data_IF_389615589534
#
_entry.id   IF_389615589534
#
_cell.length_a   1.000
_cell.length_b   1.000
_cell.length_c   1.000
_cell.angle_alpha   90.00
_cell.angle_beta   90.00
_cell.angle_gamma   90.00
#
_symmetry.space_group_name_H-M   'P 1'
#
loop_
_entity.id
_entity.type
_entity.pdbx_description
1 polymer ?
#
# COMPACT_ATOMS: atom_id res chain seq x y z
N UNK A 1 0.90 -12.52 7.84
CA UNK A 1 1.64 -12.48 9.47
C UNK A 1 2.83 -12.82 8.85
N UNK A 2 3.53 -11.31 8.99
CA UNK A 2 4.98 -11.71 8.93
C UNK A 2 5.43 -12.25 10.66
N UNK A 3 4.88 -11.46 11.43
CA UNK A 3 5.40 -11.69 12.83
C UNK A 3 5.49 -12.68 13.19
N UNK A 4 4.55 -14.01 12.75
CA UNK A 4 4.16 -15.33 13.00
C UNK A 4 5.30 -16.02 12.22
N UNK A 5 5.54 -15.74 10.89
CA UNK A 5 6.65 -16.66 10.13
C UNK A 5 7.79 -15.87 9.92
N UNK A 6 8.79 -14.78 11.22
CA UNK A 6 9.76 -13.66 10.73
C UNK A 6 10.88 -14.62 10.02
N UNK A 7 11.31 -16.25 10.93
CA UNK A 7 12.33 -16.74 10.29
C UNK A 7 12.12 -17.27 8.54
N UNK A 8 11.21 -17.67 8.28
CA UNK A 8 10.77 -18.06 6.99
C UNK A 8 10.73 -16.91 6.07
N UNK A 9 10.00 -16.00 6.67
CA UNK A 9 10.00 -14.71 5.68
C UNK A 9 11.75 -14.26 5.62
N UNK A 10 12.28 -13.99 6.61
CA UNK A 10 13.90 -13.61 6.61
C UNK A 10 14.46 -14.00 5.50
N UNK A 11 14.40 -15.64 5.95
CA UNK A 11 15.01 -17.01 4.81
C UNK A 11 14.71 -16.18 3.26
N UNK A 12 13.66 -15.73 2.97
CA UNK A 12 12.77 -15.43 1.53
C UNK A 12 13.26 -14.12 1.39
N UNK A 13 13.31 -13.16 2.27
CA UNK A 13 13.89 -11.81 1.63
C UNK A 13 15.10 -11.79 1.05
N UNK A 14 16.52 -12.79 2.10
CA UNK A 14 17.41 -12.76 1.77
C UNK A 14 17.84 -12.99 0.53
N UNK A 15 16.86 -14.24 0.20
CA UNK A 15 17.42 -15.15 -1.09
C UNK A 15 17.39 -13.96 -2.15
N UNK A 16 16.01 -13.50 -2.19
CA UNK A 16 15.51 -12.51 -3.19
C UNK A 16 16.55 -11.52 -3.15
N UNK A 17 17.18 -11.05 -2.13
CA UNK A 17 18.13 -9.95 -2.23
C UNK A 17 19.51 -10.43 -2.89
N UNK A 18 19.99 -11.35 -2.36
CA UNK A 18 21.02 -12.11 -3.23
C UNK A 18 20.45 -12.19 -4.60
N UNK A 19 19.22 -12.24 -5.17
CA UNK A 19 19.85 -12.01 -6.69
C UNK A 19 18.95 -10.59 -6.69
N UNK A 20 19.66 -9.44 -6.42
CA UNK A 20 19.48 -7.65 -6.53
C UNK A 20 17.72 -7.68 -6.56
N UNK A 21 16.90 -8.69 -5.77
CA UNK A 21 15.28 -8.34 -6.44
C UNK A 21 14.74 -7.53 -5.06
N UNK A 22 14.14 -6.33 -5.25
CA UNK A 22 14.14 -5.49 -4.09
C UNK A 22 12.59 -6.21 -3.62
N UNK A 23 12.43 -6.79 -2.35
CA UNK A 23 11.44 -7.47 -1.98
C UNK A 23 10.61 -6.31 -0.98
N UNK A 24 9.46 -6.83 -1.89
CA UNK A 24 7.89 -5.47 -0.57
C UNK A 24 7.19 -6.83 -0.26
N UNK A 25 6.55 -6.20 1.51
CA UNK A 25 6.15 -7.20 1.93
C UNK A 25 4.91 -6.68 1.84
N UNK A 26 3.13 -7.44 1.86
CA UNK A 26 2.12 -7.19 1.62
C UNK A 26 1.52 -7.48 3.08
N UNK A 27 1.06 -6.03 3.75
CA UNK A 27 0.72 -6.50 5.29
C UNK A 27 -0.27 -5.92 5.42
N UNK A 28 -1.38 -6.15 6.80
CA UNK A 28 -2.29 -5.21 7.77
C UNK A 28 -1.42 -3.94 7.73
N UNK A 29 -1.95 -2.89 7.87
CA UNK A 29 -1.23 -1.76 8.53
C UNK A 29 -1.28 -1.44 10.19
N UNK A 30 -0.64 -2.43 11.03
CA UNK A 30 -0.37 -2.75 12.39
C UNK A 30 1.13 -2.95 12.65
N UNK A 31 1.24 -2.47 13.74
CA UNK A 31 2.99 -2.14 14.12
C UNK A 31 3.69 -3.07 14.22
N UNK A 32 3.31 -4.14 14.97
CA UNK A 32 3.89 -5.69 14.81
C UNK A 32 4.30 -6.33 13.86
N UNK A 33 3.26 -6.10 12.53
CA UNK A 33 3.61 -6.51 11.21
C UNK A 33 4.88 -5.71 10.55
N UNK A 34 5.12 -4.65 10.67
CA UNK A 34 5.55 -3.76 10.46
C UNK A 34 7.06 -4.20 10.95
N UNK A 35 7.20 -4.10 12.40
CA UNK A 35 8.53 -4.38 13.29
C UNK A 35 9.25 -5.88 12.36
N UNK A 36 8.16 -6.61 12.17
CA UNK A 36 8.73 -7.81 12.17
C UNK A 36 9.40 -7.54 10.10
N UNK A 37 8.59 -7.00 9.74
CA UNK A 37 8.95 -6.87 7.80
C UNK A 37 10.28 -5.90 7.95
N UNK A 38 10.41 -4.99 8.56
CA UNK A 38 11.48 -4.75 8.88
C UNK A 38 13.12 -5.22 9.49
N UNK A 39 12.53 -6.29 10.14
CA UNK A 39 13.27 -7.20 11.02
C UNK A 39 13.45 -8.23 9.61
N UNK A 40 12.68 -8.73 9.03
CA UNK A 40 12.82 -9.73 8.24
C UNK A 40 13.95 -8.99 7.15
N UNK A 41 14.27 -7.82 6.87
CA UNK A 41 15.11 -7.31 6.13
C UNK A 41 14.21 -6.55 4.70
N UNK A 42 12.83 -6.92 4.91
CA UNK A 42 12.34 -6.06 3.95
C UNK A 42 12.67 -4.66 3.57
N UNK A 43 12.55 -4.41 1.62
CA UNK A 43 13.04 -2.79 2.08
C UNK A 43 11.94 -2.26 1.77
N UNK A 44 10.60 -2.73 0.88
CA UNK A 44 9.48 -1.95 0.95
C UNK A 44 8.49 -3.18 1.75
N UNK A 45 7.55 -2.07 2.19
CA UNK A 45 6.09 -3.12 2.58
C UNK A 45 5.03 -2.27 1.54
N UNK A 46 3.72 -3.09 1.37
CA UNK A 46 2.31 -2.68 0.87
C UNK A 46 1.29 -2.81 2.25
N UNK A 47 1.11 -1.91 2.14
CA UNK A 47 -0.25 -2.11 3.06
C UNK A 47 -1.12 -2.00 2.99
N UNK A 48 -2.01 -3.06 3.51
CA UNK A 48 -3.55 -3.38 3.15
C UNK A 48 -4.49 -2.48 3.49
N UNK A 49 -4.81 -2.07 2.15
CA UNK A 49 -5.96 -0.88 2.13
C UNK A 49 -7.50 -1.20 2.23
N UNK A 50 -7.84 -2.59 2.03
CA UNK A 50 -8.82 -3.23 1.80
C UNK A 50 -9.95 -2.84 2.83
N UNK A 51 -9.46 -3.06 4.00
CA UNK A 51 -10.71 -2.35 5.16
C UNK A 51 -10.94 -0.89 4.90
N UNK A 52 -10.07 -0.17 4.58
CA UNK A 52 -10.82 1.31 4.09
C UNK A 52 -10.93 0.98 2.77
N UNK A 53 -10.96 0.60 1.63
CA UNK A 53 -12.11 0.27 0.44
C UNK A 53 -13.37 -0.52 0.97
N UNK A 54 -13.07 -1.48 1.47
CA UNK A 54 -14.57 -2.16 1.67
C UNK A 54 -15.69 -1.13 2.88
N UNK A 55 -14.97 -0.27 3.49
CA UNK A 55 -15.81 0.20 5.07
C UNK A 55 -17.66 1.15 4.13
N UNK A 56 -18.21 0.11 5.05
CA UNK A 56 -19.84 0.59 4.76
C UNK A 56 -19.83 2.14 4.87
N UNK A 57 -19.31 2.56 6.06
CA UNK A 57 -19.48 3.80 6.50
C UNK A 57 -18.27 4.77 6.71
N UNK A 58 -19.07 6.13 6.73
CA UNK A 58 -18.12 7.45 6.72
C UNK A 58 -16.90 7.48 7.90
N UNK A 59 -17.29 6.85 9.17
CA UNK A 59 -16.70 6.61 10.36
C UNK A 59 -15.85 5.52 9.88
N UNK A 60 -16.18 4.56 9.61
CA UNK A 60 -15.66 3.44 9.75
C UNK A 60 -14.58 3.81 8.28
N UNK A 61 -14.71 4.20 7.24
CA UNK A 61 -13.46 4.70 6.51
C UNK A 61 -12.45 5.60 7.00
N UNK A 62 -12.98 6.51 7.87
CA UNK A 62 -12.64 7.64 8.22
C UNK A 62 -11.46 7.28 9.61
N UNK A 63 -11.71 5.90 10.22
CA UNK A 63 -10.96 5.41 11.20
C UNK A 63 -9.82 4.26 10.26
N UNK A 64 -9.70 3.41 9.40
CA UNK A 64 -8.98 2.27 8.50
C UNK A 64 -8.36 3.50 7.98
N UNK A 65 -8.81 4.91 7.30
CA UNK A 65 -7.94 5.64 6.81
C UNK A 65 -6.88 6.38 8.10
N UNK A 66 -7.31 6.96 9.04
CA UNK A 66 -6.08 7.18 10.19
C UNK A 66 -5.44 6.12 10.44
N UNK A 67 -5.89 4.94 10.31
CA UNK A 67 -4.96 3.53 10.43
C UNK A 67 -3.76 3.43 9.59
N UNK A 68 -4.27 3.45 8.48
CA UNK A 68 -2.97 3.66 6.81
C UNK A 68 -2.14 4.46 7.17
N UNK A 69 -2.64 5.70 7.36
CA UNK A 69 -2.01 7.43 8.00
C UNK A 69 -0.86 6.77 9.22
N UNK A 70 -1.00 6.78 10.33
CA UNK A 70 -0.38 6.17 11.29
C UNK A 70 0.83 4.61 10.96
N UNK A 71 0.47 3.68 10.33
CA UNK A 71 0.89 2.43 9.34
C UNK A 71 1.60 2.89 8.94
N UNK A 72 1.83 4.01 7.86
CA UNK A 72 2.65 4.45 6.49
C UNK A 72 4.07 5.27 7.45
N UNK A 73 3.15 6.53 8.13
CA UNK A 73 4.30 7.03 9.40
C UNK A 73 5.35 5.88 9.88
N UNK A 74 4.85 5.53 11.04
CA UNK A 74 5.39 4.54 11.49
C UNK A 74 6.69 3.49 10.58
N UNK A 75 5.92 3.12 9.29
CA UNK A 75 6.46 2.25 8.84
C UNK A 75 7.98 2.52 7.84
N UNK A 76 7.60 4.23 7.24
CA UNK A 76 8.88 5.32 6.70
C UNK A 76 9.91 5.50 7.86
N UNK A 77 9.24 5.57 9.64
CA UNK A 77 10.51 5.22 10.44
C UNK A 77 11.13 4.65 10.88
N UNK A 78 10.91 3.39 10.61
CA UNK A 78 11.53 2.28 10.78
C UNK A 78 12.54 2.21 9.24
N UNK A 79 12.44 3.04 8.66
CA UNK A 79 13.40 3.33 7.42
C UNK A 79 12.56 2.25 6.40
N UNK A 80 11.55 1.49 6.38
CA UNK A 80 11.19 0.94 5.46
C UNK A 80 10.18 2.37 4.21
N UNK A 81 10.74 1.46 2.39
CA UNK A 81 9.57 2.26 1.61
C UNK A 81 7.82 2.02 1.66
N UNK A 82 7.14 2.76 2.04
CA UNK A 82 6.00 1.98 1.84
C UNK A 82 5.46 2.67 0.68
N UNK A 83 4.62 1.13 0.35
CA UNK A 83 3.22 1.11 -1.10
C UNK A 83 2.26 1.08 -0.55
N UNK A 84 0.78 1.02 -0.88
CA UNK A 84 -0.08 0.55 -0.77
C UNK A 84 -1.07 0.14 -2.25
N UNK A 85 -2.07 0.21 -2.52
CA UNK A 85 -3.01 -0.17 -3.53
C UNK A 85 -4.09 -1.12 -3.77
N UNK A 86 -4.34 -2.33 -2.60
CA UNK A 86 -5.43 -3.01 -2.42
C UNK A 86 -7.20 -2.35 -2.51
N UNK A 87 -7.63 -2.95 -3.38
CA UNK A 87 -9.16 -2.07 -3.03
C UNK A 87 -9.30 -0.72 -3.62
N UNK A 88 -8.32 0.02 -4.34
CA UNK A 88 -8.65 1.37 -4.38
C UNK A 88 -8.77 1.50 -5.84
N UNK A 89 -10.12 2.58 -5.63
CA UNK A 89 -10.64 3.06 -7.08
C UNK A 89 -10.58 4.72 -7.15
N UNK A 90 -11.01 5.14 -8.24
CA UNK A 90 -11.43 6.59 -8.68
C UNK A 90 -12.04 7.47 -7.35
N UNK A 91 -12.92 6.76 -6.60
CA UNK A 91 -13.55 7.43 -5.79
C UNK A 91 -12.82 7.72 -4.44
N UNK A 92 -12.35 6.82 -4.03
CA UNK A 92 -10.99 6.37 -2.71
C UNK A 92 -9.94 6.34 -2.30
N UNK A 93 -8.97 6.52 -3.96
CA UNK A 93 -7.93 6.47 -4.20
C UNK A 93 -7.22 7.93 -3.35
N UNK A 94 -7.76 9.42 -3.41
CA UNK A 94 -7.42 10.72 -3.51
C UNK A 94 -6.99 10.61 -1.87
N UNK A 95 -7.82 10.17 -0.91
CA UNK A 95 -7.22 10.48 0.76
C UNK A 95 -5.61 9.58 1.12
N UNK A 96 -5.95 8.21 0.45
CA UNK A 96 -4.43 7.58 0.41
C UNK A 96 -3.40 7.91 -0.23
N UNK A 97 -3.58 8.61 -2.00
CA UNK A 97 -2.63 9.71 -1.97
C UNK A 97 -1.82 10.46 -1.54
N UNK A 98 -2.78 11.02 -0.84
CA UNK A 98 -2.01 12.47 -0.22
C UNK A 98 -1.32 11.85 0.84
N UNK A 99 -1.20 10.37 1.41
CA UNK A 99 -0.26 10.40 2.75
C UNK A 99 1.19 10.46 2.27
N UNK A 100 2.16 11.47 2.25
CA UNK A 100 3.42 11.39 1.95
C UNK A 100 4.20 10.36 2.37
N UNK A 101 4.36 9.81 3.49
CA UNK A 101 4.73 8.60 3.33
C UNK A 101 5.23 7.40 2.40
N UNK A 102 4.06 7.51 1.70
CA UNK A 102 3.28 6.20 0.50
C UNK A 102 3.92 6.42 -0.96
N UNK A 103 5.01 6.30 -1.27
CA UNK A 103 5.75 6.52 -2.27
C UNK A 103 5.29 5.76 -3.74
N UNK A 104 4.21 4.82 -3.63
CA UNK A 104 3.62 3.91 -4.67
C UNK A 104 2.89 3.20 -4.51
N UNK A 105 1.56 3.45 -5.54
CA UNK A 105 -0.22 3.02 -5.56
C UNK A 105 0.21 1.74 -6.34
N UNK A 106 -0.13 0.16 -5.74
CA UNK A 106 -0.32 -0.88 -6.98
C UNK A 106 -2.10 -0.90 -6.78
N UNK A 107 -2.45 -0.45 -8.01
CA UNK A 107 -4.11 -0.55 -8.03
C UNK A 107 -4.22 -1.51 -9.38
N UNK A 108 -4.81 -2.40 -8.83
CA UNK A 108 -5.48 -3.90 -11.00
C UNK A 108 -6.94 -3.60 -11.18
N UNK A 109 -7.87 -4.28 -9.69
CA UNK A 109 -8.75 -4.39 -10.57
C UNK A 109 -10.33 -3.19 -11.03
N UNK A 110 -9.55 -1.99 -10.35
CA UNK A 110 -10.24 -0.85 -10.54
C UNK A 110 -10.51 -0.23 -11.96
N UNK A 111 -9.05 -0.52 -12.27
CA UNK A 111 -8.47 0.21 -13.51
C UNK A 111 -8.95 -0.47 -14.52
N UNK A 112 -8.68 -1.65 -14.36
CA UNK A 112 -9.13 -2.78 -15.56
C UNK A 112 -11.03 -2.51 -15.93
N UNK A 113 -11.38 -2.63 -14.36
CA UNK A 113 -12.88 -2.69 -14.73
C UNK A 113 -13.46 -1.16 -15.47
N UNK A 114 -12.52 -0.11 -15.09
CA UNK A 114 -12.79 1.14 -15.65
C UNK A 114 -12.61 1.04 -17.14
N UNK A 115 -11.47 -0.01 -17.46
CA UNK A 115 -10.88 0.20 -19.30
C UNK A 115 -11.59 -0.52 -20.08
N UNK A 116 -12.75 -1.38 -19.48
CA UNK A 116 -14.00 -1.86 -20.03
C UNK A 116 -14.72 -1.03 -21.27
N UNK A 117 -15.02 -0.24 -20.24
CA UNK A 117 -15.81 1.31 -20.72
C UNK A 117 -15.41 2.10 -21.54
N UNK A 118 -13.95 2.70 -21.10
CA UNK A 118 -13.17 4.27 -21.19
C UNK A 118 -11.62 3.45 -22.32
N UNK A 119 -11.42 2.01 -22.24
CA UNK A 119 -10.30 2.11 -23.19
C UNK A 119 -9.08 1.78 -21.51
N UNK A 120 -8.32 1.15 -21.90
CA UNK A 120 -6.79 0.86 -20.46
C UNK A 120 -6.27 1.80 -20.72
N UNK A 121 -5.68 2.80 -21.80
CA UNK A 121 -5.15 4.05 -21.38
C UNK A 121 -5.44 4.77 -21.19
N UNK A 122 -6.70 5.38 -21.05
CA UNK A 122 -8.02 6.16 -20.48
C UNK A 122 -7.71 5.95 -18.65
N UNK A 123 -8.36 4.94 -18.68
CA UNK A 123 -8.36 4.14 -16.95
C UNK A 123 -6.91 5.06 -16.51
N UNK A 124 -5.66 4.46 -16.96
CA UNK A 124 -4.31 4.93 -16.66
C UNK A 124 -4.46 5.79 -16.17
N UNK A 125 -4.69 6.82 -17.01
CA UNK A 125 -4.54 8.12 -16.93
C UNK A 125 -5.34 9.37 -15.90
N UNK A 126 -6.39 9.06 -15.83
CA UNK A 126 -7.65 9.15 -15.13
C UNK A 126 -7.19 8.84 -13.57
N UNK A 127 -6.32 7.84 -13.46
CA UNK A 127 -5.95 7.06 -12.21
C UNK A 127 -5.09 8.17 -11.73
N UNK A 128 -3.90 7.86 -12.86
CA UNK A 128 -2.46 9.03 -12.38
C UNK A 128 -2.78 10.24 -12.26
N UNK A 129 -4.15 10.77 -13.18
CA UNK A 129 -4.31 12.10 -12.42
C UNK A 129 -4.72 12.46 -11.38
N UNK A 130 -5.51 11.38 -10.88
CA UNK A 130 -6.07 11.65 -9.25
C UNK A 130 -5.08 11.74 -8.46
N UNK A 131 -4.23 10.46 -8.32
CA UNK A 131 -3.17 10.06 -7.51
C UNK A 131 -2.30 11.60 -7.51
N UNK A 132 -1.92 12.24 -8.38
CA UNK A 132 -0.92 13.67 -8.96
C UNK A 132 -1.54 14.81 -8.34
N UNK A 133 -2.61 14.09 -8.36
CA UNK A 133 -3.80 15.87 -7.66
C UNK A 133 -3.96 16.12 -6.43
N UNK A 134 -3.83 14.63 -5.85
CA UNK A 134 -3.47 14.69 -4.43
C UNK A 134 -2.08 14.81 -3.56
N UNK A 135 -1.41 15.30 -4.01
CA UNK A 135 0.47 15.23 -4.12
C UNK A 135 0.67 17.09 -3.89
N UNK A 136 -0.45 17.75 -4.64
CA UNK A 136 -0.28 19.13 -5.04
C UNK A 136 -0.82 19.87 -3.65
N UNK A 137 -1.89 19.31 -3.52
CA UNK A 137 -2.58 19.79 -2.37
C UNK A 137 -2.57 20.35 -1.11
#
# INVERSE_FOLDING_TARGET
DVAGQLARISDACAALAAAAIRVSLFIDPDQAQLDASAAAGAAVVELHTGCYADATTDAERETELARVVDAARYGAGLGLTVHAGHGLHYQNVVPIAAIEEIVELNIGHSIIARSVFDGLPRAVEDMKYLILGARRS
#
